data_IF_832767649151
#
_entry.id   IF_832767649151
#
_cell.length_a   1.000
_cell.length_b   1.000
_cell.length_c   1.000
_cell.angle_alpha   90.00
_cell.angle_beta   90.00
_cell.angle_gamma   90.00
#
_symmetry.space_group_name_H-M   'P 1'
#
loop_
_entity.id
_entity.type
_entity.pdbx_description
1 polymer ?
#
# COMPACT_ATOMS: atom_id res chain seq x y z
N UNK A 1 25.29 52.43 31.70
CA UNK A 1 25.10 52.50 30.10
C UNK A 1 23.76 51.32 30.57
N UNK A 2 22.64 51.69 30.08
CA UNK A 2 21.92 50.57 29.56
C UNK A 2 22.03 50.17 28.36
N UNK A 3 22.44 48.98 27.67
CA UNK A 3 22.44 48.63 26.51
C UNK A 3 21.07 49.06 25.59
N UNK A 4 20.61 49.65 24.63
CA UNK A 4 19.78 49.47 23.78
C UNK A 4 18.73 47.96 23.86
N UNK A 5 17.91 48.80 23.58
CA UNK A 5 16.75 47.29 23.23
C UNK A 5 16.71 46.64 22.07
N UNK A 6 17.68 47.53 21.07
CA UNK A 6 17.86 46.86 19.91
C UNK A 6 18.81 45.69 19.92
N UNK A 7 20.25 45.82 20.84
CA UNK A 7 21.41 45.08 21.21
C UNK A 7 21.02 43.83 21.64
N UNK A 8 20.01 44.41 22.49
CA UNK A 8 19.25 42.88 23.35
C UNK A 8 18.36 41.63 22.25
N UNK A 9 17.50 42.52 22.15
CA UNK A 9 17.00 41.26 20.81
C UNK A 9 17.76 40.85 19.80
N UNK A 10 18.70 41.68 18.88
CA UNK A 10 20.00 41.01 18.01
C UNK A 10 20.32 39.74 18.68
N UNK A 11 21.10 40.13 20.22
CA UNK A 11 21.78 38.86 20.86
C UNK A 11 20.79 37.63 21.31
N UNK A 12 19.46 37.37 21.50
CA UNK A 12 18.90 36.29 22.04
C UNK A 12 18.24 36.11 20.47
N UNK A 13 17.97 36.70 19.24
CA UNK A 13 17.64 35.81 18.12
C UNK A 13 18.96 35.23 17.50
N UNK A 14 20.32 35.80 17.89
CA UNK A 14 21.30 34.87 17.29
C UNK A 14 21.78 33.39 18.50
N UNK A 15 21.10 33.61 19.65
CA UNK A 15 21.13 32.50 20.79
C UNK A 15 20.30 31.78 20.54
N UNK A 16 19.09 32.32 19.95
CA UNK A 16 17.82 31.29 20.04
C UNK A 16 18.20 30.41 18.40
N UNK A 17 19.16 31.32 17.38
CA UNK A 17 19.04 30.00 15.72
C UNK A 17 20.53 29.17 16.40
N UNK A 18 22.13 29.52 17.18
CA UNK A 18 22.67 28.50 17.24
C UNK A 18 22.43 27.32 17.98
N UNK A 19 21.24 27.88 19.04
CA UNK A 19 21.02 26.39 19.66
C UNK A 19 20.03 25.70 19.14
N UNK A 20 18.99 26.06 17.79
CA UNK A 20 18.35 25.52 17.11
C UNK A 20 19.54 24.75 15.88
N UNK A 21 20.61 24.97 15.77
CA UNK A 21 21.62 24.42 14.94
C UNK A 21 22.12 23.32 15.45
N UNK A 22 22.33 23.10 16.69
CA UNK A 22 22.48 22.01 17.19
C UNK A 22 22.20 21.15 17.53
N UNK A 23 21.06 20.61 17.13
CA UNK A 23 19.81 19.29 16.54
C UNK A 23 19.75 18.75 15.83
N UNK A 24 20.93 18.92 14.52
CA UNK A 24 21.43 18.16 13.11
C UNK A 24 21.48 17.12 14.08
N UNK A 25 20.49 16.26 13.90
CA UNK A 25 20.05 14.79 14.22
C UNK A 25 21.38 13.71 13.72
N UNK A 26 22.32 13.19 14.60
CA UNK A 26 23.34 12.36 13.86
C UNK A 26 22.15 11.24 12.82
N UNK A 27 22.98 11.56 11.78
CA UNK A 27 22.25 10.10 10.72
C UNK A 27 22.68 8.51 11.58
N UNK A 28 21.69 8.14 12.21
CA UNK A 28 22.19 6.64 12.73
C UNK A 28 22.47 5.89 11.55
N UNK A 29 23.89 5.78 10.92
CA UNK A 29 24.24 4.70 9.66
C UNK A 29 24.20 3.28 11.00
N UNK A 30 23.39 2.60 11.04
CA UNK A 30 22.95 1.91 11.60
C UNK A 30 23.79 0.32 10.44
N UNK A 31 25.08 -0.40 10.60
CA UNK A 31 25.27 -1.48 10.17
C UNK A 31 23.86 -2.33 9.71
N UNK A 32 23.29 -1.94 8.59
CA UNK A 32 22.43 -3.44 8.30
C UNK A 32 23.14 -4.40 8.24
N UNK A 33 23.05 -5.50 8.71
CA UNK A 33 23.60 -7.40 8.51
C UNK A 33 22.96 -7.68 7.27
N UNK A 34 23.06 -8.27 6.85
CA UNK A 34 22.73 -9.57 5.58
C UNK A 34 21.37 -9.93 6.00
N UNK A 35 21.25 -10.51 7.20
CA UNK A 35 20.31 -11.35 7.79
C UNK A 35 19.51 -10.32 8.10
N UNK A 36 19.24 -9.34 8.67
CA UNK A 36 17.88 -8.14 8.90
C UNK A 36 17.39 -7.57 7.44
N UNK A 37 18.21 -7.81 6.24
CA UNK A 37 17.34 -7.38 4.90
C UNK A 37 16.73 -8.46 4.78
N UNK A 38 17.52 -9.92 4.81
CA UNK A 38 16.91 -10.94 4.50
C UNK A 38 15.42 -11.58 4.93
N UNK A 39 15.91 -10.67 6.29
CA UNK A 39 14.19 -11.34 7.16
C UNK A 39 13.46 -10.31 7.04
N UNK A 40 13.42 -9.28 6.99
CA UNK A 40 13.11 -7.39 5.87
C UNK A 40 11.87 -8.40 5.10
N UNK A 41 12.69 -8.79 3.47
CA UNK A 41 12.11 -9.36 2.67
C UNK A 41 11.19 -10.27 2.65
N UNK A 42 11.45 -11.25 3.45
CA UNK A 42 10.47 -12.58 4.32
C UNK A 42 9.17 -12.18 5.07
N UNK A 43 9.36 -11.36 5.74
CA UNK A 43 8.06 -10.49 6.17
C UNK A 43 7.47 -9.71 5.31
N UNK A 44 8.00 -8.81 4.49
CA UNK A 44 7.34 -8.22 2.98
C UNK A 44 6.29 -9.08 2.30
N UNK A 45 7.33 -10.38 1.88
CA UNK A 45 6.84 -11.47 1.14
C UNK A 45 5.68 -11.62 1.46
N UNK A 46 5.52 -12.11 3.08
CA UNK A 46 4.67 -13.06 4.03
C UNK A 46 3.29 -11.81 3.75
N UNK A 47 3.58 -10.44 3.79
CA UNK A 47 3.03 -9.24 4.61
C UNK A 47 2.17 -9.31 2.89
N UNK A 48 2.57 -9.80 1.71
CA UNK A 48 1.99 -9.15 0.83
C UNK A 48 1.28 -10.66 0.41
N UNK A 49 1.38 -11.63 0.52
CA UNK A 49 0.46 -13.03 0.61
C UNK A 49 -0.28 -12.69 1.47
N UNK A 50 -0.58 -12.14 2.83
CA UNK A 50 -1.25 -12.30 3.52
C UNK A 50 -2.72 -11.43 3.10
N UNK A 51 -2.05 -10.29 2.42
CA UNK A 51 -3.00 -8.99 2.20
C UNK A 51 -4.33 -9.97 0.61
N UNK A 52 -3.37 -10.33 -0.22
CA UNK A 52 -3.96 -11.27 -1.15
C UNK A 52 -4.96 -12.23 -0.45
N UNK A 53 -4.81 -13.04 0.80
CA UNK A 53 -5.25 -13.72 1.32
C UNK A 53 -6.33 -12.99 2.27
N UNK A 54 -6.46 -12.05 2.43
CA UNK A 54 -7.26 -11.39 3.61
C UNK A 54 -8.68 -10.62 2.42
N UNK A 55 -8.82 -10.71 1.40
CA UNK A 55 -9.51 -9.86 0.47
C UNK A 55 -10.76 -10.74 0.76
N UNK A 56 -11.78 -10.08 0.81
CA UNK A 56 -13.30 -10.75 1.54
C UNK A 56 -13.79 -12.04 0.45
N UNK A 57 -13.81 -11.85 -0.72
CA UNK A 57 -13.64 -12.93 -2.28
C UNK A 57 -13.10 -13.89 -1.94
N UNK A 58 -11.79 -13.69 -1.70
CA UNK A 58 -10.94 -14.93 -1.37
C UNK A 58 -11.18 -15.68 -0.46
N UNK A 59 -11.22 -14.84 0.77
CA UNK A 59 -11.72 -15.45 2.00
C UNK A 59 -13.17 -16.21 2.06
N UNK A 60 -13.89 -15.82 1.50
CA UNK A 60 -15.17 -16.64 1.34
C UNK A 60 -14.57 -18.05 0.64
N UNK A 61 -14.23 -17.93 -0.62
CA UNK A 61 -13.85 -19.02 -1.45
C UNK A 61 -12.89 -19.84 -0.97
N UNK A 62 -12.29 -19.64 0.42
CA UNK A 62 -11.08 -20.65 1.28
C UNK A 62 -12.22 -21.27 2.05
N UNK A 63 -13.05 -20.37 2.87
CA UNK A 63 -14.44 -21.05 3.86
C UNK A 63 -15.38 -21.87 2.60
N UNK A 64 -15.69 -21.79 1.38
CA UNK A 64 -16.44 -22.73 1.02
C UNK A 64 -15.88 -23.92 0.46
N UNK A 65 -14.34 -24.19 0.62
CA UNK A 65 -13.52 -24.73 0.29
C UNK A 65 -13.13 -25.77 1.58
N UNK A 66 -13.35 -25.16 3.05
CA UNK A 66 -13.14 -26.03 4.13
C UNK A 66 -12.02 -25.26 5.06
N UNK A 67 -11.00 -24.56 4.03
CA UNK A 67 -9.67 -23.90 4.15
C UNK A 67 -9.86 -22.91 5.38
N UNK A 68 -9.51 -23.19 6.50
CA UNK A 68 -9.40 -22.50 7.82
C UNK A 68 -8.17 -21.24 7.64
N UNK A 69 -8.10 -20.43 7.92
CA UNK A 69 -7.20 -19.07 7.97
C UNK A 69 -5.96 -19.14 8.72
N UNK A 70 -5.73 -19.84 9.41
CA UNK A 70 -4.63 -20.32 10.62
C UNK A 70 -4.29 -21.80 9.89
N UNK A 71 -4.86 -22.32 9.16
CA UNK A 71 -3.87 -23.58 8.70
C UNK A 71 -3.16 -23.25 7.57
N UNK A 72 -3.68 -21.95 7.42
CA UNK A 72 -2.72 -21.20 5.66
C UNK A 72 -1.75 -20.75 6.41
N UNK A 73 -1.68 -20.32 7.42
CA UNK A 73 -0.73 -19.19 8.27
C UNK A 73 0.09 -19.79 9.00
N UNK A 74 0.14 -21.49 9.04
CA UNK A 74 0.63 -22.74 9.63
C UNK A 74 1.55 -23.09 8.27
N UNK A 75 1.28 -22.99 7.04
CA UNK A 75 1.37 -23.43 5.96
C UNK A 75 2.85 -22.56 5.60
N UNK A 76 2.35 -21.43 5.26
CA UNK A 76 3.24 -20.22 4.79
C UNK A 76 4.11 -20.24 5.75
N UNK A 77 3.85 -20.09 7.35
CA UNK A 77 5.67 -20.91 8.09
C UNK A 77 6.56 -21.49 8.02
N UNK A 78 6.18 -22.71 7.26
CA UNK A 78 6.79 -23.62 6.75
C UNK A 78 7.54 -23.65 5.55
N UNK A 79 7.50 -22.63 4.53
CA UNK A 79 8.01 -22.34 3.29
C UNK A 79 9.06 -22.01 3.14
N UNK A 80 9.72 -21.92 2.42
CA UNK A 80 11.44 -21.78 2.26
C UNK A 80 11.28 -20.05 2.05
N UNK A 81 12.60 -19.31 1.90
CA UNK A 81 12.17 -17.60 1.41
C UNK A 81 11.96 -17.96 -0.04
N UNK A 82 12.40 -18.70 -0.55
CA UNK A 82 12.31 -18.64 -2.36
C UNK A 82 11.08 -18.65 -2.94
N UNK A 83 10.08 -19.84 -2.19
CA UNK A 83 9.18 -20.45 -2.25
C UNK A 83 8.25 -19.03 -2.08
N UNK A 84 8.39 -18.34 -1.02
CA UNK A 84 7.57 -17.21 -0.38
C UNK A 84 7.51 -16.14 -1.85
N UNK A 85 8.59 -16.02 -2.34
CA UNK A 85 9.01 -14.98 -2.85
C UNK A 85 8.37 -15.30 -4.50
N UNK A 86 8.53 -16.42 -4.92
CA UNK A 86 8.17 -16.72 -6.19
C UNK A 86 5.78 -16.85 -5.96
N UNK A 87 5.54 -16.87 -4.93
CA UNK A 87 4.07 -17.35 -4.41
C UNK A 87 3.97 -16.00 -4.21
N UNK A 88 4.22 -14.85 -3.83
CA UNK A 88 3.70 -13.40 -3.38
C UNK A 88 4.07 -12.79 -4.92
N UNK A 89 4.97 -13.26 -5.66
CA UNK A 89 5.00 -12.71 -7.27
C UNK A 89 4.51 -13.22 -8.27
N UNK A 90 3.69 -14.54 -8.30
CA UNK A 90 2.59 -15.26 -8.69
C UNK A 90 0.92 -14.53 -8.30
N UNK A 91 0.96 -14.46 -6.87
CA UNK A 91 0.03 -13.70 -6.35
C UNK A 91 -0.33 -12.27 -6.71
N UNK A 92 0.83 -11.59 -6.63
CA UNK A 92 0.47 -10.24 -7.66
C UNK A 92 0.55 -10.67 -9.16
N UNK A 93 0.84 -11.24 -9.78
CA UNK A 93 0.78 -11.40 -11.32
C UNK A 93 -1.08 -11.90 -11.58
N UNK A 94 -1.73 -12.43 -10.69
CA UNK A 94 -2.90 -13.43 -10.33
C UNK A 94 -3.59 -12.42 -10.45
N UNK A 95 -4.79 -11.90 -11.88
CA UNK A 95 -5.85 -10.73 -12.03
C UNK A 95 -7.06 -11.53 -11.21
N UNK A 96 -6.60 -11.76 -9.89
CA UNK A 96 -7.72 -11.84 -8.77
C UNK A 96 -9.03 -10.56 -8.67
N UNK A 97 -10.36 -11.18 -9.97
CA UNK A 97 -11.25 -10.04 -9.76
C UNK A 97 -10.66 -8.73 -10.39
N UNK A 98 -10.45 -8.78 -11.16
CA UNK A 98 -10.19 -7.56 -12.43
C UNK A 98 -10.80 -6.26 -11.41
N UNK A 99 -10.12 -5.16 -11.05
CA UNK A 99 -10.19 -4.07 -10.73
C UNK A 99 -11.94 -3.27 -10.51
N UNK A 100 -12.51 -2.82 -9.54
CA UNK A 100 -13.22 -2.78 -9.74
C UNK A 100 -13.88 -0.94 -10.86
N UNK A 101 -12.39 -0.99 -11.36
CA UNK A 101 -12.59 0.64 -12.77
C UNK A 101 -12.87 -0.75 -13.97
N UNK A 102 -12.36 -1.71 -13.88
CA UNK A 102 -12.12 -2.98 -15.18
C UNK A 102 -13.61 -3.25 -15.25
N UNK A 103 -14.34 -3.91 -14.58
CA UNK A 103 -15.49 -3.99 -14.27
C UNK A 103 -16.20 -2.94 -14.46
N UNK A 104 -16.40 -2.25 -14.17
CA UNK A 104 -17.12 -0.44 -14.04
C UNK A 104 -17.05 -0.42 -15.55
N UNK A 105 -15.86 -0.21 -16.12
CA UNK A 105 -15.32 -0.02 -17.39
C UNK A 105 -16.00 -1.08 -18.43
N UNK A 106 -15.97 -2.10 -18.33
CA UNK A 106 -16.34 -3.70 -19.09
C UNK A 106 -18.12 -3.40 -18.82
N UNK A 107 -18.80 -3.04 -18.37
CA UNK A 107 -20.51 -2.73 -18.02
C UNK A 107 -20.59 -1.70 -19.16
N UNK A 108 -19.74 -0.09 -18.37
CA UNK A 108 -20.22 0.66 -19.72
C UNK A 108 -20.05 0.43 -20.69
N UNK A 109 -18.84 -0.33 -21.56
CA UNK A 109 -18.55 -0.52 -22.83
C UNK A 109 -19.76 -1.48 -23.65
N UNK A 110 -20.37 -2.47 -22.86
CA UNK A 110 -21.37 -3.35 -23.21
C UNK A 110 -22.78 -2.39 -23.04
N UNK A 111 -22.91 -1.41 -22.10
CA UNK A 111 -24.15 -0.50 -22.83
C UNK A 111 -23.62 0.61 -23.26
N UNK A 112 -22.66 0.93 -24.08
CA UNK A 112 -22.49 1.63 -25.06
C UNK A 112 -22.41 1.28 -26.07
N UNK A 113 -22.19 0.11 -26.53
CA UNK A 113 -22.77 -1.05 -27.63
C UNK A 113 -24.15 -1.28 -27.93
N UNK A 114 -24.67 -2.06 -26.65
CA UNK A 114 -26.41 -1.79 -26.79
C UNK A 114 -27.04 -0.14 -27.36
N UNK A 115 -26.68 0.82 -27.08
CA UNK A 115 -27.03 1.79 -27.33
C UNK A 115 -26.91 2.51 -28.89
N UNK A 116 -25.37 1.92 -28.75
CA UNK A 116 -25.03 1.94 -30.61
C UNK A 116 -26.05 1.01 -31.19
N UNK A 117 -26.11 0.17 -30.79
CA UNK A 117 -27.38 -0.74 -31.66
C UNK A 117 -28.65 -0.49 -31.87
N UNK A 118 -28.73 0.46 -31.39
CA UNK A 118 -30.13 0.67 -30.51
C UNK A 118 -31.25 0.21 -29.82
N UNK A 119 -30.45 -0.90 -28.70
CA UNK A 119 -31.38 -1.73 -28.31
C UNK A 119 -31.74 -1.16 -26.99
N UNK A 120 -31.00 -0.34 -26.45
CA UNK A 120 -31.22 0.71 -25.52
C UNK A 120 -31.26 2.46 -25.49
N UNK A 121 -31.80 3.02 -24.53
CA UNK A 121 -31.40 4.95 -24.72
C UNK A 121 -31.19 5.18 -23.28
N UNK A 122 -30.06 4.22 -23.14
CA UNK A 122 -30.34 4.79 -21.00
C UNK A 122 -29.05 6.38 -21.05
N UNK A 123 -28.06 6.76 -22.59
CA UNK A 123 -27.43 7.87 -22.22
C UNK A 123 -28.24 9.26 -22.71
N UNK A 124 -29.20 9.34 -23.51
CA UNK A 124 -30.28 9.99 -24.38
C UNK A 124 -30.86 10.60 -22.98
N UNK A 125 -31.36 10.17 -21.98
CA UNK A 125 -32.33 10.19 -20.73
C UNK A 125 -31.84 11.02 -19.52
N UNK A 126 -30.57 10.84 -19.08
CA UNK A 126 -29.38 11.97 -18.74
C UNK A 126 -29.73 13.67 -19.20
N UNK A 127 -30.40 14.54 -18.32
CA UNK A 127 -30.68 15.62 -18.85
C UNK A 127 -29.53 16.21 -18.53
N UNK A 128 -28.33 16.74 -19.44
CA UNK A 128 -27.37 17.66 -19.30
C UNK A 128 -27.74 19.05 -18.80
N UNK A 129 -27.35 18.89 -17.03
CA UNK A 129 -27.67 19.94 -16.34
C UNK A 129 -26.24 20.72 -16.75
#
# INVERSE_FOLDING_TARGET
MTPSKWRTTLVTVLTAAVFNFGVMSAAQAGIVSTGAIVSAERDADLASIRGQLQRADVQAQMQEMGVDAASVDARLATLSDSELRDMAEQMKNAPAGGDVLVLLGAVFLVLLVLELVGVIDVFKKVPAR
#
